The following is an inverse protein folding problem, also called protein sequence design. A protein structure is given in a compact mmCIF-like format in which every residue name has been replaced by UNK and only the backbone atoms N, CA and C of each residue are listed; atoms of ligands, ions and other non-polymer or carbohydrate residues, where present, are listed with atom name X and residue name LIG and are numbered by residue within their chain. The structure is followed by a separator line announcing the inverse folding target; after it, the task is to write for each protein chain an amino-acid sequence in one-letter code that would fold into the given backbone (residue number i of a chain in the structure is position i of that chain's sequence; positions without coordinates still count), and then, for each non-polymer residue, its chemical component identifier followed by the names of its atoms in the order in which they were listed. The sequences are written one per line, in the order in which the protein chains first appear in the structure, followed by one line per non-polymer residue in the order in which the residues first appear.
data_IF_251005327202
#
_entry.id   IF_251005327202
#
_cell.length_a   1.000
_cell.length_b   1.000
_cell.length_c   1.000
_cell.angle_alpha   90.00
_cell.angle_beta   90.00
_cell.angle_gamma   90.00
#
_symmetry.space_group_name_H-M   'P 1'
#
loop_
_entity.id
_entity.type
_entity.pdbx_description
1 polymer ?
#
# COMPACT_ATOMS: atom_id res chain seq x y z
N UNK A 1 19.30 -32.69 49.57
CA UNK A 1 20.41 -33.42 49.27
C UNK A 1 20.44 -32.77 47.70
N UNK A 2 21.09 -32.50 47.06
CA UNK A 2 21.49 -32.47 45.58
C UNK A 2 20.54 -30.63 44.65
N UNK A 3 20.75 -29.64 44.68
CA UNK A 3 20.39 -28.72 43.95
C UNK A 3 20.75 -28.85 42.35
N UNK A 4 19.47 -28.40 42.06
CA UNK A 4 19.66 -28.40 40.43
C UNK A 4 19.72 -27.21 39.89
N UNK A 5 20.55 -26.57 39.76
CA UNK A 5 20.66 -25.27 38.79
C UNK A 5 20.55 -24.70 37.60
N UNK A 6 19.48 -23.66 37.92
CA UNK A 6 19.30 -22.70 36.62
C UNK A 6 20.39 -22.51 35.82
N UNK A 7 20.32 -22.96 34.64
CA UNK A 7 20.53 -22.51 33.38
C UNK A 7 20.70 -23.73 31.74
N UNK A 8 20.26 -22.92 31.13
CA UNK A 8 19.69 -23.47 29.74
C UNK A 8 18.58 -22.96 29.24
N UNK A 9 18.81 -21.94 28.66
CA UNK A 9 17.84 -21.63 27.68
C UNK A 9 17.94 -19.74 26.94
N UNK A 10 18.74 -20.44 26.72
CA UNK A 10 19.37 -19.53 25.27
C UNK A 10 20.12 -20.07 24.10
N UNK A 11 19.39 -20.72 23.00
CA UNK A 11 19.89 -20.51 21.54
C UNK A 11 19.00 -20.43 20.86
N UNK A 12 19.29 -19.19 20.15
CA UNK A 12 20.71 -19.05 19.43
C UNK A 12 20.24 -19.16 17.81
N UNK A 13 19.51 -19.07 17.41
CA UNK A 13 19.27 -18.54 15.40
C UNK A 13 20.45 -17.92 14.96
N UNK A 14 21.69 -19.64 14.74
CA UNK A 14 22.38 -19.25 13.93
C UNK A 14 22.47 -19.45 12.28
N UNK A 15 22.22 -18.57 11.66
CA UNK A 15 22.26 -18.69 10.31
C UNK A 15 23.00 -19.39 9.60
N UNK A 16 23.55 -20.23 9.30
CA UNK A 16 24.54 -20.80 8.35
C UNK A 16 24.56 -20.72 7.07
N UNK A 17 25.00 -19.42 6.69
CA UNK A 17 25.66 -19.01 5.28
C UNK A 17 26.56 -20.15 4.65
N UNK A 18 25.36 -21.16 3.38
CA UNK A 18 26.57 -22.04 2.71
C UNK A 18 27.12 -21.15 1.68
N UNK A 19 28.13 -21.04 1.17
CA UNK A 19 29.05 -20.08 0.41
C UNK A 19 29.13 -21.42 -0.38
N UNK A 20 28.14 -21.59 -1.69
CA UNK A 20 28.27 -22.67 -2.62
C UNK A 20 29.09 -21.57 -3.78
N UNK A 21 30.55 -22.14 -4.16
CA UNK A 21 30.72 -21.57 -5.93
C UNK A 21 30.43 -21.71 -6.57
N UNK A 22 29.84 -20.95 -7.48
CA UNK A 22 29.02 -21.12 -8.48
C UNK A 22 30.02 -20.34 -9.80
N UNK A 23 30.51 -21.13 -10.49
CA UNK A 23 31.55 -21.13 -11.70
C UNK A 23 31.09 -20.15 -12.67
N UNK A 24 31.61 -19.06 -12.91
CA UNK A 24 31.02 -18.05 -14.14
C UNK A 24 31.28 -18.80 -15.57
N UNK A 25 29.93 -18.75 -16.06
CA UNK A 25 30.55 -18.32 -17.79
C UNK A 25 30.85 -17.48 -18.35
N UNK A 26 31.96 -17.29 -19.41
CA UNK A 26 32.40 -16.13 -19.70
C UNK A 26 31.32 -15.76 -21.00
N UNK A 27 30.58 -14.86 -21.48
CA UNK A 27 31.01 -13.96 -22.40
C UNK A 27 29.77 -12.82 -22.22
N UNK A 28 30.04 -11.45 -22.74
CA UNK A 28 29.52 -10.63 -22.42
C UNK A 28 28.58 -10.26 -23.36
N UNK A 29 27.44 -10.39 -23.51
CA UNK A 29 26.76 -9.04 -23.99
C UNK A 29 25.79 -8.39 -23.16
N UNK A 30 26.06 -6.61 -23.29
CA UNK A 30 25.37 -5.87 -22.20
C UNK A 30 23.79 -6.72 -23.02
N UNK A 31 23.05 -6.54 -21.95
CA UNK A 31 21.55 -6.23 -21.81
C UNK A 31 21.61 -5.45 -22.94
N UNK A 32 20.21 -5.19 -23.59
CA UNK A 32 19.55 -4.44 -24.66
C UNK A 32 19.28 -2.90 -23.81
N UNK A 33 19.59 -1.63 -24.30
CA UNK A 33 19.40 -0.73 -23.41
C UNK A 33 17.26 -0.71 -23.33
N UNK A 34 16.94 -0.46 -21.62
CA UNK A 34 15.41 -0.69 -21.46
C UNK A 34 14.69 0.28 -22.46
N UNK A 35 13.99 -0.22 -23.30
CA UNK A 35 13.13 0.58 -23.94
C UNK A 35 12.38 2.30 -23.18
N UNK A 36 13.09 2.88 -23.88
CA UNK A 36 12.88 4.48 -23.81
C UNK A 36 11.18 4.47 -23.82
N UNK A 37 10.67 4.53 -22.52
CA UNK A 37 8.95 4.79 -21.84
C UNK A 37 8.97 5.86 -22.65
N UNK A 38 7.99 5.87 -23.76
CA UNK A 38 7.60 7.52 -24.41
C UNK A 38 7.20 8.13 -23.36
N UNK A 39 6.79 9.38 -23.34
CA UNK A 39 6.51 10.91 -22.51
C UNK A 39 4.80 10.16 -22.18
N UNK A 40 4.52 9.98 -20.47
CA UNK A 40 3.50 9.96 -20.34
C UNK A 40 2.60 10.97 -21.10
N UNK A 41 1.18 11.22 -21.43
CA UNK A 41 0.69 12.36 -21.64
C UNK A 41 0.17 13.28 -20.68
N UNK A 42 0.06 14.29 -20.63
CA UNK A 42 -0.48 15.00 -19.87
C UNK A 42 -1.86 15.12 -19.56
N UNK A 43 -2.36 15.13 -18.15
CA UNK A 43 -3.61 14.50 -17.69
C UNK A 43 -4.27 15.83 -18.05
N UNK A 44 -5.98 15.53 -17.94
CA UNK A 44 -7.05 16.69 -17.49
C UNK A 44 -6.82 16.58 -15.62
N UNK A 45 -6.96 17.36 -15.71
CA UNK A 45 -6.28 17.99 -14.17
C UNK A 45 -8.27 17.57 -13.44
N UNK A 46 -8.13 17.28 -12.07
CA UNK A 46 -9.33 16.33 -12.16
C UNK A 46 -10.17 17.99 -10.97
N UNK A 47 -9.86 18.77 -11.11
CA UNK A 47 -9.69 20.29 -11.00
C UNK A 47 -9.75 20.62 -9.75
N UNK A 48 -9.61 21.68 -8.71
CA UNK A 48 -8.98 22.61 -7.69
C UNK A 48 -10.27 21.96 -6.46
N UNK A 49 -11.28 21.28 -6.66
CA UNK A 49 -12.10 20.83 -5.45
C UNK A 49 -11.79 19.58 -5.00
N UNK A 50 -10.90 18.72 -5.27
CA UNK A 50 -10.53 17.73 -4.42
C UNK A 50 -9.25 17.90 -3.59
N UNK A 51 -8.43 18.85 -4.26
CA UNK A 51 -7.29 19.57 -3.75
C UNK A 51 -8.07 20.95 -2.38
N UNK A 52 -9.00 21.52 -2.54
CA UNK A 52 -9.32 22.59 -1.79
C UNK A 52 -9.81 21.58 -0.83
N UNK A 53 -10.84 20.74 -0.51
CA UNK A 53 -11.43 20.24 0.14
C UNK A 53 -10.15 19.38 1.24
N UNK A 54 -9.04 18.48 0.89
CA UNK A 54 -8.16 18.06 1.31
C UNK A 54 -7.41 19.11 2.51
N UNK A 55 -7.13 20.42 1.91
CA UNK A 55 -6.44 21.33 2.31
C UNK A 55 -7.21 22.15 3.62
N UNK A 56 -8.88 22.56 3.41
CA UNK A 56 -9.68 22.99 4.41
C UNK A 56 -9.35 21.79 5.21
N UNK A 57 -10.04 20.67 4.99
CA UNK A 57 -9.87 19.61 6.11
C UNK A 57 -8.12 18.93 7.43
N UNK A 58 -7.08 19.37 6.40
CA UNK A 58 -5.82 19.86 6.62
C UNK A 58 -6.13 20.81 7.85
N UNK A 59 -5.98 21.70 7.58
CA UNK A 59 -6.44 23.27 8.20
C UNK A 59 -7.41 23.38 9.43
N UNK A 60 -8.09 22.63 8.88
CA UNK A 60 -8.81 22.69 10.29
C UNK A 60 -8.36 21.12 11.61
N UNK A 61 -8.28 20.31 10.87
CA UNK A 61 -7.46 19.06 11.86
C UNK A 61 -6.22 20.31 12.43
N UNK A 62 -4.88 21.03 12.03
CA UNK A 62 -4.44 21.92 12.82
C UNK A 62 -4.31 22.71 13.26
N UNK A 63 -5.85 23.47 13.00
CA UNK A 63 -6.21 24.59 13.97
C UNK A 63 -7.43 23.56 15.16
N UNK A 64 -8.12 22.30 15.32
CA UNK A 64 -8.45 21.67 16.20
C UNK A 64 -7.30 21.12 17.17
N UNK A 65 -5.96 21.05 17.24
CA UNK A 65 -4.72 19.94 17.46
C UNK A 65 -4.34 21.68 18.74
N UNK A 66 -4.05 21.88 19.55
CA UNK A 66 -3.18 22.19 20.90
C UNK A 66 -1.89 22.67 20.32
N UNK A 67 -1.51 24.01 20.33
CA UNK A 67 0.09 24.46 19.71
C UNK A 67 1.01 23.41 20.17
N UNK A 68 1.11 22.79 21.27
CA UNK A 68 2.30 21.75 21.78
C UNK A 68 2.29 20.86 20.64
N UNK A 69 0.94 19.71 20.52
CA UNK A 69 0.52 19.01 19.84
C UNK A 69 0.90 19.03 18.15
N UNK A 70 0.35 19.91 17.99
CA UNK A 70 0.35 20.75 16.66
C UNK A 70 1.61 20.76 15.80
N UNK A 71 2.68 21.07 16.88
CA UNK A 71 4.24 20.96 16.10
C UNK A 71 5.05 19.45 15.98
N UNK A 72 4.42 18.65 16.57
CA UNK A 72 4.68 17.18 16.52
C UNK A 72 3.98 16.85 14.66
N UNK A 73 2.95 17.57 14.37
CA UNK A 73 2.13 16.99 13.07
C UNK A 73 2.50 17.29 12.00
N UNK A 74 3.32 18.92 12.12
CA UNK A 74 3.79 19.57 11.19
C UNK A 74 5.26 19.00 10.85
N UNK A 75 5.65 19.12 9.34
CA UNK A 75 7.03 18.95 8.93
C UNK A 75 7.35 19.75 7.30
N UNK A 76 8.59 19.92 7.15
CA UNK A 76 8.67 20.67 5.63
C UNK A 76 8.30 19.69 4.93
N UNK A 77 7.99 20.30 3.56
CA UNK A 77 8.01 18.94 2.89
C UNK A 77 9.11 18.67 2.19
N UNK A 78 10.37 18.93 2.23
CA UNK A 78 11.32 18.51 2.05
C UNK A 78 12.03 17.43 3.02
N UNK A 79 11.38 17.27 4.20
CA UNK A 79 12.12 16.21 5.31
C UNK A 79 11.59 15.20 5.05
N UNK A 80 12.59 14.20 5.18
CA UNK A 80 13.08 12.57 4.92
C UNK A 80 12.01 12.04 5.18
N UNK A 81 11.24 12.55 6.35
CA UNK A 81 9.99 11.44 7.36
C UNK A 81 8.72 11.49 6.15
N UNK A 82 8.78 12.09 5.10
CA UNK A 82 7.58 12.06 3.61
C UNK A 82 7.93 10.71 3.57
N UNK A 83 9.20 10.32 3.03
CA UNK A 83 9.45 9.37 2.50
C UNK A 83 9.53 7.87 3.24
N UNK A 84 9.55 7.98 4.51
CA UNK A 84 9.86 6.99 5.92
C UNK A 84 8.41 6.30 6.05
N UNK A 85 7.45 5.72 4.97
CA UNK A 85 6.59 5.11 5.48
C UNK A 85 6.29 3.69 5.68
N UNK A 86 5.90 3.32 6.99
CA UNK A 86 5.92 2.26 7.08
C UNK A 86 4.29 1.11 7.88
N UNK A 87 4.07 -0.14 7.58
CA UNK A 87 2.88 -0.63 8.06
C UNK A 87 3.07 -1.33 9.25
N UNK A 88 4.17 -1.95 9.83
CA UNK A 88 4.76 -2.54 10.71
C UNK A 88 4.09 -1.49 12.14
N UNK A 89 3.95 -2.52 13.84
CA UNK A 89 4.14 -1.63 14.71
C UNK A 89 5.58 -1.37 14.96
N UNK A 90 5.61 0.39 15.31
CA UNK A 90 6.47 0.90 14.97
C UNK A 90 5.75 2.38 15.72
N UNK A 91 6.88 2.97 16.48
CA UNK A 91 6.76 4.63 16.61
C UNK A 91 6.62 5.54 15.20
N UNK A 92 5.80 6.14 15.51
CA UNK A 92 5.44 7.61 14.50
C UNK A 92 5.70 8.86 14.28
N UNK A 93 5.98 9.27 13.51
CA UNK A 93 5.92 11.10 13.46
C UNK A 93 4.86 11.38 12.92
N UNK A 94 4.62 12.48 13.47
CA UNK A 94 2.80 12.94 13.90
C UNK A 94 2.27 12.98 14.96
N UNK A 95 0.80 12.98 14.85
CA UNK A 95 0.12 13.39 15.80
C UNK A 95 -1.13 11.99 15.54
N UNK A 96 -1.24 10.86 17.12
CA UNK A 96 -2.03 9.98 16.85
C UNK A 96 -3.18 10.30 17.79
N UNK A 97 -4.04 9.28 16.88
CA UNK A 97 -5.41 9.42 17.65
C UNK A 97 -5.59 9.79 19.03
N UNK A 98 -4.78 8.92 20.18
CA UNK A 98 -4.71 8.77 21.77
C UNK A 98 -4.13 10.02 21.73
N UNK A 99 -3.57 11.00 21.31
CA UNK A 99 -2.96 12.53 21.28
C UNK A 99 -3.64 13.64 21.18
N UNK A 100 -5.02 13.52 20.42
CA UNK A 100 -5.87 14.47 20.10
C UNK A 100 -6.90 14.81 20.68
N UNK A 101 -7.12 15.87 20.88
CA UNK A 101 -8.95 15.97 21.51
C UNK A 101 -10.25 15.96 20.64
N UNK A 102 -11.25 15.21 21.22
CA UNK A 102 -12.05 15.16 20.01
C UNK A 102 -12.73 15.81 18.75
N UNK A 103 -12.24 17.39 18.47
CA UNK A 103 -12.15 18.05 17.88
C UNK A 103 -11.43 17.71 17.30
N UNK A 104 -10.25 17.17 17.32
CA UNK A 104 -8.93 16.78 16.74
C UNK A 104 -9.40 15.55 15.52
N UNK A 105 -9.69 14.63 16.71
CA UNK A 105 -10.21 13.13 15.93
C UNK A 105 -11.30 13.22 14.81
N UNK A 106 -12.29 14.53 15.06
CA UNK A 106 -13.25 14.68 14.14
C UNK A 106 -12.15 15.34 12.62
N UNK A 107 -11.29 15.81 12.77
CA UNK A 107 -11.49 16.93 11.80
C UNK A 107 -10.64 15.39 11.02
N UNK A 108 -9.41 14.94 12.00
CA UNK A 108 -8.37 14.00 11.22
C UNK A 108 -9.38 12.89 10.18
N UNK A 109 -10.30 12.26 10.69
CA UNK A 109 -12.00 11.21 10.04
C UNK A 109 -12.01 12.25 8.79
N UNK A 110 -12.27 13.61 8.99
CA UNK A 110 -12.60 13.82 7.74
C UNK A 110 -11.98 14.77 6.57
N UNK A 111 -10.43 14.83 7.38
CA UNK A 111 -9.62 14.53 6.34
C UNK A 111 -9.28 12.98 5.65
N UNK A 112 -9.49 12.16 6.15
CA UNK A 112 -9.07 10.94 5.24
C UNK A 112 -10.87 11.29 4.08
N UNK A 113 -12.17 11.72 4.56
CA UNK A 113 -13.04 11.30 3.89
C UNK A 113 -12.81 12.30 3.16
N UNK A 114 -12.37 13.44 3.20
CA UNK A 114 -11.72 14.44 1.84
C UNK A 114 -10.86 13.69 0.81
N UNK A 115 -10.31 12.78 0.90
CA UNK A 115 -9.47 11.77 0.07
C UNK A 115 -10.04 10.66 -0.29
N UNK A 116 -10.68 9.95 0.73
CA UNK A 116 -11.07 8.44 0.43
C UNK A 116 -12.47 8.32 -0.32
N UNK A 117 -13.18 7.31 -0.70
CA UNK A 117 -14.25 7.24 -1.07
C UNK A 117 -15.08 6.37 0.31
N UNK A 118 -16.43 6.23 -0.44
CA UNK A 118 -16.73 5.49 1.47
C UNK A 118 -16.64 3.91 1.56
N UNK A 119 -16.40 3.47 0.26
CA UNK A 119 -15.17 2.48 0.52
C UNK A 119 -14.04 2.31 1.45
N UNK A 120 -13.46 3.20 0.63
CA UNK A 120 -12.06 3.46 1.34
C UNK A 120 -11.74 3.44 2.58
N UNK A 121 -12.51 4.33 2.56
CA UNK A 121 -12.59 5.09 4.40
C UNK A 121 -13.56 3.90 5.34
N UNK A 122 -14.38 3.37 4.55
CA UNK A 122 -14.14 2.11 5.34
C UNK A 122 -13.64 0.90 5.44
N UNK A 123 -12.35 0.94 4.57
CA UNK A 123 -11.58 -0.35 4.63
C UNK A 123 -10.90 0.41 5.37
N UNK A 124 -10.27 1.77 5.54
CA UNK A 124 -9.58 2.54 6.42
C UNK A 124 -9.62 2.52 7.99
N UNK A 125 -11.04 2.82 8.46
CA UNK A 125 -11.53 1.99 9.66
C UNK A 125 -11.73 0.73 10.05
N UNK A 126 -12.46 0.30 8.91
CA UNK A 126 -12.13 -1.22 9.36
C UNK A 126 -10.56 -1.69 9.94
N UNK A 127 -9.62 -1.16 9.08
CA UNK A 127 -8.31 -1.88 9.44
C UNK A 127 -8.07 -1.21 10.75
N UNK A 128 -8.49 -0.07 11.29
CA UNK A 128 -8.13 0.44 12.75
C UNK A 128 -8.70 -0.33 13.64
N UNK A 129 -10.01 -0.50 13.54
CA UNK A 129 -10.79 -1.63 14.50
C UNK A 129 -9.96 -3.15 14.61
N UNK A 130 -9.32 -3.42 13.17
CA UNK A 130 -8.65 -4.84 13.39
C UNK A 130 -7.88 -5.17 14.89
N UNK A 131 -7.01 -3.64 15.12
CA UNK A 131 -6.33 -3.78 16.23
C UNK A 131 -7.25 -4.45 17.80
N UNK A 132 -8.17 -4.22 18.19
CA UNK A 132 -9.02 -4.01 18.97
C UNK A 132 -9.19 -5.85 18.86
N UNK A 133 -9.35 -6.42 17.64
CA UNK A 133 -9.59 -7.54 17.52
C UNK A 133 -8.87 -8.41 17.43
N UNK A 134 -7.05 -7.91 17.22
CA UNK A 134 -6.05 -8.54 17.43
C UNK A 134 -5.87 -8.70 19.16
N UNK A 135 -6.04 -7.62 20.14
CA UNK A 135 -5.87 -7.66 21.17
C UNK A 135 -6.85 -8.54 22.32
N UNK A 136 -7.74 -9.07 21.39
CA UNK A 136 -8.27 -10.04 22.12
C UNK A 136 -8.12 -11.06 21.90
N UNK A 137 -7.69 -11.69 20.58
CA UNK A 137 -7.23 -13.00 19.64
C UNK A 137 -5.64 -13.49 20.22
N UNK A 138 -4.47 -12.37 20.65
CA UNK A 138 -2.95 -12.26 20.69
C UNK A 138 -2.75 -12.06 22.38
N UNK A 139 -2.13 -13.36 23.01
CA UNK A 139 -1.35 -13.43 24.13
C UNK A 139 -1.16 -11.81 24.93
N UNK A 140 -0.42 -11.35 24.05
CA UNK A 140 0.59 -10.24 24.31
C UNK A 140 -0.19 -8.83 23.70
N UNK A 141 -1.44 -9.08 23.19
CA UNK A 141 -2.65 -7.65 22.08
C UNK A 141 -1.82 -6.27 23.01
N UNK A 142 -1.27 -5.89 23.94
CA UNK A 142 -1.25 -4.53 24.74
C UNK A 142 -0.89 -3.72 24.01
N UNK A 143 0.13 -3.85 22.75
CA UNK A 143 0.74 -3.05 21.78
C UNK A 143 -0.25 -2.57 20.66
N UNK A 144 -1.69 -3.34 20.42
CA UNK A 144 -2.68 -3.27 19.95
C UNK A 144 -3.66 -2.43 20.49
N UNK A 145 -3.37 -1.07 19.06
CA UNK A 145 -4.07 0.57 20.07
C UNK A 145 -4.55 0.55 18.58
N UNK A 146 -5.78 0.79 18.83
CA UNK A 146 -6.53 1.60 17.43
C UNK A 146 -6.18 3.00 17.36
N UNK A 147 -5.98 3.39 18.57
CA UNK A 147 -5.71 4.90 18.86
C UNK A 147 -4.36 5.21 18.62
N UNK A 148 -3.44 4.69 18.03
CA UNK A 148 -2.19 4.49 17.71
C UNK A 148 -1.76 4.91 16.42
N UNK A 149 -3.03 5.54 15.18
CA UNK A 149 -2.98 5.72 14.28
C UNK A 149 -2.31 7.25 14.05
N UNK A 150 -1.45 7.77 13.64
CA UNK A 150 -0.52 9.49 13.19
C UNK A 150 -1.08 9.59 12.04
N UNK A 151 -1.60 10.83 12.17
CA UNK A 151 -1.57 11.82 11.52
C UNK A 151 -0.32 13.02 10.91
N UNK A 152 0.38 12.84 10.00
CA UNK A 152 1.26 14.18 9.54
C UNK A 152 1.22 14.69 8.02
N UNK A 153 1.86 16.17 8.42
CA UNK A 153 1.34 17.23 7.73
C UNK A 153 2.31 17.79 6.98
N UNK A 154 2.64 17.82 5.46
CA UNK A 154 4.39 18.03 4.97
C UNK A 154 4.29 19.38 4.28
N UNK A 155 4.70 20.36 4.57
CA UNK A 155 4.87 22.17 4.32
C UNK A 155 3.60 22.76 4.63
N UNK A 156 2.59 23.37 3.93
CA UNK A 156 1.36 24.31 4.53
C UNK A 156 0.26 24.20 3.65
N UNK A 157 -0.60 23.45 4.10
CA UNK A 157 -1.49 23.26 3.37
C UNK A 157 -2.17 24.48 2.49
N UNK A 158 -2.67 24.41 1.44
CA UNK A 158 -2.91 25.79 1.06
C UNK A 158 -3.27 25.16 -0.78
N UNK A 159 -4.16 25.98 -1.60
CA UNK A 159 -4.34 25.88 -3.02
C UNK A 159 -2.85 26.41 -4.02
N UNK A 160 -1.97 27.20 -3.53
CA UNK A 160 -1.35 27.89 -3.63
C UNK A 160 0.44 27.05 -3.90
N UNK A 161 0.50 26.33 -2.76
CA UNK A 161 1.38 25.99 -2.18
C UNK A 161 1.17 24.46 -2.33
N UNK A 162 2.62 23.90 -2.29
CA UNK A 162 2.96 22.37 -2.60
C UNK A 162 3.17 21.84 -1.23
N UNK A 163 2.63 20.84 -0.97
CA UNK A 163 2.13 19.94 0.80
C UNK A 163 1.89 18.62 -0.06
N UNK A 164 1.69 18.00 1.40
CA UNK A 164 1.40 16.82 1.41
C UNK A 164 0.94 16.02 2.87
N UNK A 165 -0.08 14.98 2.80
CA UNK A 165 -0.26 14.43 4.68
C UNK A 165 -0.15 13.08 4.41
N UNK A 166 -0.11 12.85 5.11
CA UNK A 166 -0.08 11.19 5.84
C UNK A 166 -0.87 10.66 6.85
N UNK A 167 -1.91 9.57 7.08
CA UNK A 167 -2.15 8.90 7.96
C UNK A 167 -1.40 7.59 8.07
N UNK A 168 -1.05 6.99 8.99
CA UNK A 168 -0.46 5.81 9.13
C UNK A 168 -0.15 4.95 10.38
N UNK A 169 -0.70 3.91 10.79
CA UNK A 169 -0.64 3.16 11.48
C UNK A 169 0.07 1.53 11.48
N UNK A 170 -0.43 0.24 12.49
CA UNK A 170 -0.08 -0.52 11.74
C UNK A 170 -1.64 -1.10 11.16
N UNK A 171 -0.64 -1.74 9.57
CA UNK A 171 -1.69 -2.00 8.77
C UNK A 171 -2.63 -1.36 7.44
N UNK A 172 -1.68 0.03 7.93
CA UNK A 172 -2.19 0.95 7.10
C UNK A 172 -1.25 2.44 6.97
N UNK A 173 -1.26 2.85 5.81
CA UNK A 173 -0.09 3.95 5.34
C UNK A 173 -0.57 4.60 4.30
N UNK A 174 -1.36 6.06 4.18
CA UNK A 174 -1.79 6.49 3.14
C UNK A 174 -1.25 7.81 3.15
N UNK A 175 -0.65 8.03 1.49
CA UNK A 175 0.79 8.97 1.42
C UNK A 175 -0.21 10.05 0.38
N UNK A 176 -0.30 11.27 0.49
CA UNK A 176 -0.86 12.08 -0.39
C UNK A 176 0.02 13.10 -0.45
N UNK A 177 0.33 13.93 -1.54
CA UNK A 177 1.30 14.77 -2.48
C UNK A 177 0.18 16.23 -2.96
N UNK A 178 0.28 16.95 -2.85
CA UNK A 178 -0.70 17.52 -3.76
C UNK A 178 0.15 19.19 -3.96
N UNK A 179 0.36 19.15 -5.98
CA UNK A 179 0.88 20.31 -5.78
C UNK A 179 0.58 21.30 -6.97
N UNK A 180 0.41 22.80 -6.89
CA UNK A 180 -0.96 23.47 -8.11
C UNK A 180 -0.92 22.80 -8.78
N UNK A 181 -1.95 22.87 -9.56
CA UNK A 181 -1.86 22.41 -11.18
C UNK A 181 -1.32 21.28 -11.69
N UNK A 182 -1.07 20.59 -10.81
CA UNK A 182 -1.00 18.83 -10.95
C UNK A 182 -1.59 18.01 -10.21
N UNK A 183 -2.14 16.72 -11.02
CA UNK A 183 -2.57 15.91 -10.60
C UNK A 183 -2.38 15.48 -8.90
N UNK A 184 -3.15 14.93 -8.05
CA UNK A 184 -2.40 14.61 -6.64
C UNK A 184 -2.00 13.25 -6.84
N UNK A 185 -0.57 12.99 -6.47
CA UNK A 185 0.11 11.73 -5.81
C UNK A 185 -0.75 11.43 -4.77
N UNK A 186 -0.97 10.13 -5.17
CA UNK A 186 -1.64 9.41 -4.16
C UNK A 186 -1.14 8.12 -3.12
N UNK A 187 0.02 7.92 -4.15
CA UNK A 187 1.05 6.44 -3.84
C UNK A 187 2.32 6.61 -3.24
N UNK A 188 3.11 6.11 -2.19
CA UNK A 188 2.45 4.79 -1.97
C UNK A 188 1.53 4.51 -1.06
N UNK A 189 0.30 3.55 -1.64
CA UNK A 189 -0.71 3.52 -0.12
C UNK A 189 -1.05 1.95 -0.37
N UNK A 190 -1.02 1.61 1.03
CA UNK A 190 -1.15 1.00 1.70
C UNK A 190 -1.89 0.13 2.68
N UNK A 191 -2.99 -0.59 2.23
CA UNK A 191 -3.71 -1.62 3.53
C UNK A 191 -3.26 -2.60 3.85
N UNK A 192 -3.34 -3.64 5.24
CA UNK A 192 -3.14 -4.59 5.40
C UNK A 192 -4.55 -4.90 6.34
N UNK A 193 -4.60 -6.25 6.86
CA UNK A 193 -5.31 -7.14 7.77
C UNK A 193 -5.00 -7.87 7.94
N UNK A 194 -4.95 -8.26 9.48
CA UNK A 194 -4.77 -9.28 10.54
C UNK A 194 -5.53 -8.75 11.69
N UNK A 195 -6.37 -10.16 11.70
CA UNK A 195 -6.65 -10.98 10.48
C UNK A 195 -7.67 -10.50 9.32
N UNK A 196 -7.56 -11.25 7.70
CA UNK A 196 -7.78 -11.36 6.88
C UNK A 196 -9.07 -11.48 7.13
N UNK A 197 -9.41 -12.81 7.65
CA UNK A 197 -10.87 -13.29 8.16
C UNK A 197 -10.69 -13.42 9.68
N UNK A 198 -11.65 -12.59 10.50
CA UNK A 198 -12.30 -12.82 11.50
C UNK A 198 -12.31 -13.84 11.81
N UNK A 199 -12.16 -14.87 13.30
CA UNK A 199 -12.30 -16.39 13.23
C UNK A 199 -12.95 -16.07 14.19
N UNK A 200 -13.43 -15.56 15.14
CA UNK A 200 -14.16 -15.34 16.38
C UNK A 200 -14.73 -13.99 17.23
N UNK A 201 -15.33 -14.35 17.94
CA UNK A 201 -16.02 -12.96 18.24
C UNK A 201 -17.00 -12.19 18.03
N UNK A 202 -17.33 -10.64 18.23
CA UNK A 202 -18.70 -10.18 17.62
C UNK A 202 -18.70 -10.15 16.29
N UNK A 203 -17.80 -9.78 15.57
CA UNK A 203 -16.88 -9.53 14.23
C UNK A 203 -16.80 -11.00 13.08
N UNK A 204 -16.76 -11.99 13.93
CA UNK A 204 -16.26 -13.34 13.38
C UNK A 204 -17.44 -13.19 11.43
N UNK A 205 -16.45 -13.78 10.84
CA UNK A 205 -16.57 -13.77 9.84
C UNK A 205 -16.46 -12.23 8.68
N UNK A 206 -15.83 -11.23 9.28
CA UNK A 206 -15.57 -10.03 8.68
C UNK A 206 -14.24 -10.15 7.87
N UNK A 207 -14.29 -9.33 6.94
CA UNK A 207 -13.22 -9.53 6.24
C UNK A 207 -13.23 -8.03 5.29
N UNK A 208 -11.98 -7.28 5.89
CA UNK A 208 -11.95 -5.86 5.24
C UNK A 208 -11.57 -5.90 3.90
N UNK A 209 -10.71 -6.29 3.53
CA UNK A 209 -10.06 -6.94 2.32
C UNK A 209 -10.25 -7.79 1.33
N UNK A 210 -11.59 -8.53 1.37
CA UNK A 210 -12.48 -9.53 0.47
C UNK A 210 -11.98 -9.61 -0.81
N UNK A 211 -12.43 -8.10 -1.57
CA UNK A 211 -12.37 -7.67 -2.53
C UNK A 211 -11.35 -8.09 -3.52
N UNK A 212 -10.18 -7.36 -3.04
CA UNK A 212 -9.01 -7.42 -3.13
C UNK A 212 -8.31 -9.41 -3.35
N UNK A 213 -8.52 -9.56 -2.38
CA UNK A 213 -8.67 -11.60 -2.24
C UNK A 213 -8.91 -12.07 -3.33
N UNK A 214 -10.56 -12.34 -3.34
CA UNK A 214 -11.69 -12.48 -4.07
C UNK A 214 -10.89 -12.48 -5.14
N UNK A 215 -11.01 -11.36 -5.83
CA UNK A 215 -11.03 -11.00 -7.43
C UNK A 215 -9.45 -11.19 -7.81
N UNK A 216 -8.17 -11.19 -7.13
CA UNK A 216 -7.24 -11.89 -7.69
C UNK A 216 -7.11 -13.27 -7.80
N UNK A 217 -7.80 -13.62 -6.66
CA UNK A 217 -7.82 -15.49 -6.89
C UNK A 217 -8.91 -15.95 -8.10
N UNK A 218 -9.73 -14.97 -8.02
CA UNK A 218 -10.56 -15.37 -9.45
C UNK A 218 -10.11 -15.22 -10.69
N UNK A 219 -9.23 -14.13 -10.90
CA UNK A 219 -8.41 -13.79 -12.17
C UNK A 219 -7.29 -14.82 -12.43
N UNK A 220 -7.07 -15.52 -11.29
CA UNK A 220 -5.94 -16.47 -11.12
C UNK A 220 -6.25 -17.90 -11.84
N UNK A 221 -7.67 -18.29 -11.05
CA UNK A 221 -8.36 -19.26 -11.38
C UNK A 221 -8.81 -19.28 -12.65
N UNK A 222 -9.55 -18.31 -13.73
CA UNK A 222 -9.99 -17.95 -14.82
C UNK A 222 -8.69 -18.77 -16.02
N UNK A 223 -7.32 -18.25 -15.51
CA UNK A 223 -6.41 -19.05 -16.55
C UNK A 223 -6.67 -20.32 -16.97
N UNK A 224 -5.86 -20.31 -18.41
CA UNK A 224 -5.81 -21.63 -19.16
C UNK A 224 -4.02 -22.06 -18.09
N UNK A 225 -3.98 -23.26 -18.83
CA UNK A 225 -3.01 -24.14 -18.64
C UNK A 225 -1.50 -23.25 -18.96
N UNK A 226 -1.65 -23.02 -20.34
CA UNK A 226 -0.66 -22.08 -20.65
C UNK A 226 -0.47 -20.61 -20.14
N UNK A 227 -1.31 -19.97 -20.33
CA UNK A 227 -1.58 -18.79 -19.43
C UNK A 227 -0.78 -19.00 -17.87
N UNK A 228 -1.13 -20.34 -17.52
CA UNK A 228 -0.72 -20.21 -15.83
C UNK A 228 0.62 -20.45 -15.92
N UNK A 229 1.03 -21.33 -16.77
CA UNK A 229 2.39 -21.60 -17.15
C UNK A 229 3.51 -20.04 -17.27
N UNK A 230 2.89 -19.05 -17.23
CA UNK A 230 3.23 -17.54 -17.86
C UNK A 230 3.07 -17.11 -16.65
N UNK A 231 2.03 -16.86 -15.95
CA UNK A 231 1.37 -16.28 -14.71
C UNK A 231 1.93 -16.53 -13.50
N UNK A 232 1.77 -17.66 -13.30
CA UNK A 232 2.45 -18.05 -12.10
C UNK A 232 3.89 -18.15 -11.87
N UNK A 233 4.30 -17.17 -11.32
CA UNK A 233 5.82 -16.82 -10.76
C UNK A 233 6.60 -18.44 -9.97
N UNK A 234 6.01 -18.74 -9.30
CA UNK A 234 6.50 -19.59 -8.16
C UNK A 234 5.00 -20.23 -7.78
N UNK A 235 5.95 -21.80 -6.87
CA UNK A 235 4.96 -22.88 -6.75
C UNK A 235 4.15 -22.14 -5.04
N UNK A 236 4.95 -21.81 -4.62
CA UNK A 236 4.86 -20.94 -2.93
C UNK A 236 5.15 -19.74 -3.18
N UNK A 237 4.27 -19.24 -2.02
CA UNK A 237 3.88 -17.35 -1.76
C UNK A 237 5.27 -17.06 -1.41
N UNK A 238 5.39 -15.35 -2.04
CA UNK A 238 6.68 -15.13 -1.37
C UNK A 238 6.77 -14.54 -0.23
N UNK A 239 5.73 -14.40 0.56
CA UNK A 239 6.00 -14.56 2.91
C UNK A 239 5.54 -12.99 2.52
N UNK A 240 6.13 -12.20 2.02
CA UNK A 240 5.26 -10.60 1.64
C UNK A 240 5.45 -9.84 0.47
N UNK A 241 4.97 -8.73 0.78
CA UNK A 241 5.41 -7.74 -0.43
C UNK A 241 6.74 -7.56 -0.90
N UNK A 242 7.04 -7.47 -1.90
CA UNK A 242 8.86 -7.57 -2.47
C UNK A 242 8.97 -5.94 -2.50
N UNK A 243 7.98 -4.99 -2.56
CA UNK A 243 8.12 -3.38 -2.78
C UNK A 243 7.96 -2.59 -1.49
N UNK A 244 7.95 -3.60 -0.17
CA UNK A 244 7.79 -2.26 0.82
C UNK A 244 8.75 -1.27 1.25
N UNK A 245 8.34 -0.99 2.20
CA UNK A 245 9.01 0.50 2.75
C UNK A 245 10.72 0.37 2.22
N UNK A 246 11.21 1.48 1.85
CA UNK A 246 12.49 1.61 1.07
C UNK A 246 13.06 0.31 0.36
N UNK A 247 12.25 -0.35 -0.47
CA UNK A 247 12.56 -1.23 -2.08
C UNK A 247 11.50 -1.59 -2.32
N UNK A 248 10.85 0.52 -2.88
CA UNK A 248 10.27 0.74 -4.20
C UNK A 248 10.18 0.05 -5.78
N UNK A 249 12.15 0.25 -5.71
CA UNK A 249 12.99 -0.20 -6.81
C UNK A 249 13.33 -1.85 -6.59
N UNK A 250 12.97 -2.36 -6.32
CA UNK A 250 12.75 -3.96 -6.19
C UNK A 250 11.70 -4.77 -7.31
N UNK A 251 11.26 -4.26 -8.09
CA UNK A 251 10.43 -4.65 -8.91
C UNK A 251 10.48 -3.50 -10.00
N UNK A 252 11.66 -3.70 -10.36
CA UNK A 252 12.23 -2.93 -11.89
C UNK A 252 11.70 -3.32 -13.14
N UNK A 253 10.97 -4.66 -13.09
CA UNK A 253 10.52 -5.64 -14.57
C UNK A 253 9.54 -5.54 -14.07
N UNK A 254 8.62 -5.15 -14.88
CA UNK A 254 6.94 -6.40 -14.93
C UNK A 254 7.06 -7.52 -15.48
N UNK A 255 6.84 -8.67 -14.96
CA UNK A 255 6.56 -10.16 -15.12
C UNK A 255 5.29 -10.87 -15.27
N UNK A 256 4.89 -11.89 -15.30
CA UNK A 256 4.05 -12.02 -15.50
C UNK A 256 3.33 -12.32 -17.10
N UNK A 257 2.10 -12.28 -17.23
CA UNK A 257 1.10 -13.29 -18.06
C UNK A 257 0.96 -11.18 -18.61
N UNK A 258 0.71 -11.12 -19.94
CA UNK A 258 0.23 -9.93 -20.11
C UNK A 258 -1.37 -9.44 -20.32
N UNK A 259 -1.64 -8.83 -19.77
CA UNK A 259 -3.15 -8.68 -20.05
C UNK A 259 -3.47 -8.61 -21.93
N UNK A 260 -2.93 -7.89 -22.69
CA UNK A 260 -2.52 -8.84 -24.49
C UNK A 260 -3.10 -10.13 -24.40
N UNK A 261 -2.52 -10.79 -23.98
CA UNK A 261 -2.62 -12.26 -24.00
C UNK A 261 -3.57 -13.03 -22.98
N UNK A 262 -4.62 -12.38 -22.13
CA UNK A 262 -5.51 -12.70 -21.81
C UNK A 262 -7.26 -12.29 -22.73
N UNK A 263 -8.08 -13.45 -22.73
CA UNK A 263 -9.26 -13.43 -23.07
C UNK A 263 -10.12 -12.00 -23.01
N UNK A 264 -11.03 -11.56 -23.67
CA UNK A 264 -11.65 -10.79 -23.15
C UNK A 264 -12.50 -10.47 -21.43
N UNK A 265 -13.08 -11.58 -21.27
CA UNK A 265 -13.61 -11.68 -19.69
C UNK A 265 -12.38 -11.81 -19.18
N UNK A 266 -11.08 -12.27 -19.13
CA UNK A 266 -10.48 -12.25 -18.17
C UNK A 266 -9.65 -10.82 -17.91
N UNK A 267 -9.60 -10.32 -19.18
CA UNK A 267 -8.98 -8.71 -19.32
C UNK A 267 -10.09 -7.69 -18.36
N UNK A 268 -11.86 -8.02 -17.99
CA UNK A 268 -12.23 -7.45 -17.64
C UNK A 268 -11.88 -7.43 -16.49
N UNK A 269 -12.09 -8.72 -15.80
CA UNK A 269 -11.26 -9.32 -14.53
C UNK A 269 -10.39 -8.50 -13.79
N UNK A 270 -9.31 -8.45 -14.68
CA UNK A 270 -8.11 -7.54 -14.20
C UNK A 270 -8.22 -6.02 -13.88
N UNK A 271 -8.99 -5.60 -15.13
CA UNK A 271 -9.21 -3.96 -15.01
C UNK A 271 -10.26 -3.62 -13.78
N UNK A 272 -10.81 -4.75 -13.34
CA UNK A 272 -12.16 -4.50 -12.11
C UNK A 272 -11.43 -5.01 -10.73
N UNK A 273 -10.25 -5.82 -10.74
CA UNK A 273 -9.10 -5.61 -9.83
C UNK A 273 -8.63 -4.63 -9.62
N UNK A 274 -7.96 -4.27 -10.31
CA UNK A 274 -7.51 -2.59 -10.61
C UNK A 274 -8.36 -1.44 -10.30
N UNK A 275 -9.52 -1.82 -10.62
CA UNK A 275 -10.54 -0.50 -10.20
C UNK A 275 -10.53 -0.86 -8.75
N UNK A 276 -10.89 -1.84 -7.99
CA UNK A 276 -11.28 -2.11 -6.75
C UNK A 276 -10.00 -1.74 -5.45
N UNK A 277 -9.07 -1.48 -6.25
CA UNK A 277 -7.76 -0.11 -5.48
C UNK A 277 -7.88 1.16 -5.71
N UNK A 278 -7.96 1.52 -6.88
CA UNK A 278 -8.35 3.20 -7.47
C UNK A 278 -9.27 3.72 -6.93
N UNK A 279 -10.71 2.76 -6.85
CA UNK A 279 -11.67 3.19 -6.15
C UNK A 279 -11.72 3.49 -4.80
N UNK A 280 -10.80 3.16 -3.83
CA UNK A 280 -10.55 3.02 -2.39
C UNK A 280 -9.95 4.94 -2.33
N UNK A 281 -9.99 5.59 -3.24
CA UNK A 281 -9.68 6.72 -3.36
C UNK A 281 -10.92 7.82 -3.90
N UNK A 282 -11.27 8.88 -3.42
CA UNK A 282 -12.32 9.57 -4.15
C UNK A 282 -12.55 9.50 -5.56
N UNK A 283 -13.91 9.53 -5.87
CA UNK A 283 -13.80 9.33 -6.93
C UNK A 283 -13.19 10.43 -8.35
N UNK A 284 -13.01 11.26 -8.34
CA UNK A 284 -11.92 11.97 -8.97
C UNK A 284 -10.56 11.85 -8.62
N UNK A 285 -10.15 11.51 -7.90
CA UNK A 285 -8.87 10.66 -7.77
C UNK A 285 -8.69 8.87 -8.79
N UNK A 286 -9.63 8.49 -8.49
CA UNK A 286 -9.65 7.16 -8.88
C UNK A 286 -9.97 7.67 -10.43
N UNK A 287 -10.39 8.22 -10.85
CA UNK A 287 -10.57 8.65 -12.38
C UNK A 287 -9.62 8.71 -13.01
N UNK A 288 -8.45 9.76 -12.15
CA UNK A 288 -7.53 10.58 -12.81
C UNK A 288 -6.09 9.65 -12.41
N UNK A 289 -6.11 8.25 -12.02
CA UNK A 289 -5.55 7.10 -11.64
C UNK A 289 -6.10 6.14 -13.42
N UNK A 290 -7.45 5.78 -13.38
CA UNK A 290 -7.74 4.87 -14.33
C UNK A 290 -7.66 5.64 -15.72
N UNK A 291 -7.27 6.61 -15.63
CA UNK A 291 -7.51 7.37 -16.84
C UNK A 291 -6.07 7.39 -17.37
N UNK A 292 -4.84 7.73 -16.39
CA UNK A 292 -3.52 7.46 -16.78
C UNK A 292 -3.18 5.94 -17.23
N UNK A 293 -4.05 5.04 -16.88
CA UNK A 293 -4.00 3.63 -16.60
C UNK A 293 -4.22 2.90 -17.70
N UNK A 294 -5.38 3.75 -18.84
CA UNK A 294 -6.01 3.54 -19.54
C UNK A 294 -5.13 4.49 -20.95
N UNK A 295 -4.46 5.44 -20.62
CA UNK A 295 -3.59 6.11 -21.72
C UNK A 295 -1.98 5.48 -21.83
N UNK A 296 -1.51 4.85 -20.85
CA UNK A 296 -0.68 4.41 -20.66
C UNK A 296 -0.52 2.83 -21.75
N UNK A 297 -2.00 2.82 -22.18
CA UNK A 297 -1.43 0.86 -22.54
C UNK A 297 -1.67 -0.07 -21.24
N UNK A 298 -3.08 -0.61 -20.93
CA UNK A 298 -3.75 -1.40 -20.50
C UNK A 298 -3.05 -2.48 -20.71
N UNK A 299 -2.96 -2.87 -22.47
CA UNK A 299 -2.25 -4.01 -22.80
C UNK A 299 -0.84 -4.80 -22.26
N UNK A 300 0.24 -3.81 -21.74
CA UNK A 300 1.20 -3.52 -20.94
C UNK A 300 1.26 -4.03 -19.71
N UNK A 301 0.36 -3.99 -18.92
CA UNK A 301 0.33 -4.83 -17.35
C UNK A 301 0.53 -5.87 -17.64
N UNK A 302 0.92 -6.77 -16.55
CA UNK A 302 1.34 -7.60 -16.36
C UNK A 302 0.36 -8.47 -15.30
N UNK A 303 -0.09 -9.40 -15.09
CA UNK A 303 -0.57 -10.11 -14.23
C UNK A 303 0.14 -11.42 -13.44
N UNK A 304 0.97 -11.50 -12.44
CA UNK A 304 1.65 -12.57 -11.82
C UNK A 304 0.91 -12.99 -10.58
N UNK A 305 1.05 -14.41 -10.12
CA UNK A 305 0.63 -14.91 -8.92
C UNK A 305 1.97 -16.24 -8.47
N UNK A 306 1.82 -15.87 -7.22
CA UNK A 306 2.67 -17.11 -6.71
C UNK A 306 1.77 -17.56 -5.29
N UNK A 307 2.36 -19.13 -5.22
CA UNK A 307 1.10 -19.75 -4.78
C UNK A 307 0.41 -20.88 -4.98
N UNK A 308 -0.59 -21.68 -3.99
CA UNK A 308 -1.59 -22.29 -4.48
C UNK A 308 -2.68 -21.43 -4.98
N UNK A 309 -3.86 -22.18 -5.81
CA UNK A 309 -5.39 -21.50 -6.41
C UNK A 309 -6.33 -22.13 -5.14
N UNK A 310 -6.10 -22.72 -4.01
CA UNK A 310 -7.12 -23.12 -3.31
C UNK A 310 -7.42 -22.01 -1.81
N UNK A 311 -8.76 -21.83 -1.68
CA UNK A 311 -8.71 -20.90 -0.64
C UNK A 311 -8.49 -21.41 0.55
N UNK A 312 -7.66 -20.28 1.59
CA UNK A 312 -7.21 -20.59 2.54
C UNK A 312 -5.70 -21.15 2.29
N UNK A 313 -4.90 -21.00 1.41
CA UNK A 313 -3.59 -21.35 1.07
C UNK A 313 -2.79 -20.00 1.36
N UNK A 314 -1.81 -19.83 1.62
CA UNK A 314 -0.64 -18.77 1.06
C UNK A 314 -0.44 -18.55 -0.27
N UNK A 315 -1.06 -17.25 -0.79
CA UNK A 315 -0.73 -16.79 -1.78
C UNK A 315 -0.73 -15.46 -1.99
N UNK A 316 0.08 -14.61 -3.40
CA UNK A 316 0.78 -13.67 -3.37
C UNK A 316 -0.10 -13.03 -5.02
N UNK A 317 -0.17 -11.70 -5.44
CA UNK A 317 -0.18 -11.73 -6.78
C UNK A 317 0.32 -10.09 -7.09
N UNK A 318 0.70 -9.36 -8.30
CA UNK A 318 0.72 -8.37 -8.53
C UNK A 318 0.65 -8.28 -9.93
N UNK A 319 0.13 -6.64 -10.25
CA UNK A 319 -0.44 -5.97 -11.27
C UNK A 319 0.72 -5.00 -11.63
N UNK A 320 1.22 -5.31 -12.76
CA UNK A 320 2.38 -4.66 -12.89
C UNK A 320 2.61 -3.84 -14.07
N UNK A 321 2.42 -2.39 -14.30
CA UNK A 321 2.53 -1.80 -15.46
C UNK A 321 3.50 -0.55 -15.44
N UNK A 322 3.33 0.37 -16.64
CA UNK A 322 4.46 1.47 -16.32
C UNK A 322 3.76 2.61 -15.78
N UNK A 323 2.01 2.80 -14.91
CA UNK A 323 1.63 3.74 -14.03
C UNK A 323 1.25 2.93 -13.15
N UNK A 324 1.25 1.52 -12.35
CA UNK A 324 0.99 1.60 -11.64
C UNK A 324 1.91 0.38 -11.15
N UNK A 325 1.47 -0.12 -9.62
CA UNK A 325 2.31 -1.32 -9.43
C UNK A 325 1.23 -1.95 -8.01
N UNK A 326 0.76 -2.50 -8.07
CA UNK A 326 -0.14 -3.40 -7.17
C UNK A 326 0.41 -4.61 -6.62
N UNK A 327 0.90 -4.88 -5.32
CA UNK A 327 1.03 -6.46 -4.38
C UNK A 327 -0.06 -6.37 -3.84
N UNK A 328 -0.54 -7.98 -3.66
CA UNK A 328 -0.86 -8.22 -2.23
C UNK A 328 -0.23 -9.87 -1.91
N UNK A 329 -0.65 -9.84 -0.62
CA UNK A 329 0.27 -10.89 -0.22
C UNK A 329 -0.77 -11.36 0.96
N UNK A 330 -0.90 -12.70 1.00
CA UNK A 330 -1.56 -13.49 2.13
C UNK A 330 -0.82 -14.95 2.58
N UNK A 331 0.16 -14.61 3.11
CA UNK A 331 1.31 -15.48 3.64
C UNK A 331 1.15 -16.08 5.20
N UNK A 332 1.12 -15.41 6.01
CA UNK A 332 1.42 -14.96 7.21
C UNK A 332 0.09 -15.47 8.11
N UNK A 333 0.28 -16.31 9.41
CA UNK A 333 -0.68 -16.56 9.96
C UNK A 333 -1.83 -17.69 9.63
N UNK A 334 -1.07 -18.45 8.60
CA UNK A 334 -1.63 -19.37 7.91
C UNK A 334 -2.66 -19.20 6.81
N UNK A 335 -2.56 -17.95 6.35
CA UNK A 335 -2.88 -17.42 5.09
C UNK A 335 -4.18 -16.21 5.60
N UNK A 336 -4.04 -16.22 6.84
CA UNK A 336 -4.84 -15.03 7.76
C UNK A 336 -4.75 -13.59 8.35
N UNK A 337 -3.12 -13.26 7.02
CA UNK A 337 -2.58 -11.76 7.26
C UNK A 337 -2.19 -11.10 5.68
N UNK A 338 -3.27 -10.06 5.33
CA UNK A 338 -2.44 -9.34 4.17
C UNK A 338 -1.98 -8.27 4.23
N UNK A 339 -1.31 -8.16 3.79
CA UNK A 339 -0.30 -6.72 3.40
C UNK A 339 -0.83 -6.81 1.78
N UNK A 340 -1.09 -5.68 1.48
CA UNK A 340 -1.47 -4.79 0.13
C UNK A 340 -0.98 -3.48 0.06
N UNK A 341 -0.06 -3.16 -1.25
CA UNK A 341 0.42 -1.88 -1.45
C UNK A 341 0.13 -1.71 -2.97
N UNK A 342 -0.67 -0.32 -2.98
CA UNK A 342 -0.03 -0.11 -4.70
C UNK A 342 1.14 1.41 -4.65
N UNK A 343 1.95 1.39 -5.55
CA UNK A 343 2.71 2.45 -5.75
C UNK A 343 2.52 2.67 -7.55
N UNK A 344 2.83 4.10 -7.47
CA UNK A 344 2.86 4.54 -9.01
C UNK A 344 4.43 4.41 -9.02
N UNK A 345 5.02 3.56 -10.54
CA UNK A 345 6.80 3.71 -10.15
C UNK A 345 7.26 4.71 -10.65
N UNK A 346 6.48 6.01 -11.07
CA UNK A 346 7.40 7.18 -11.05
C UNK A 346 7.05 8.22 -10.49
N UNK A 347 5.78 8.17 -9.91
CA UNK A 347 4.66 9.16 -8.66
C UNK A 347 4.94 8.79 -7.42
N UNK A 348 5.26 7.97 -6.73
CA UNK A 348 5.66 7.90 -5.56
C UNK A 348 5.57 8.77 -4.48
N UNK A 349 5.29 9.42 -3.40
CA UNK A 349 5.11 10.60 -3.06
C UNK A 349 5.16 12.07 -3.59
N UNK A 350 4.88 11.69 -5.11
CA UNK A 350 4.57 13.03 -5.92
C UNK A 350 5.84 13.22 -6.56
N UNK A 351 7.42 12.24 -6.40
CA UNK A 351 8.41 13.23 -6.37
C UNK A 351 8.83 13.69 -8.26
N UNK A 352 8.04 12.90 -8.88
CA UNK A 352 8.62 13.98 -10.23
C UNK A 352 7.24 15.33 -10.53
N UNK A 353 6.41 15.27 -10.00
CA UNK A 353 5.37 16.79 -9.76
C UNK A 353 6.24 17.67 -9.37
N UNK A 354 6.94 17.11 -8.23
CA UNK A 354 7.57 18.39 -7.15
C UNK A 354 8.54 19.13 -7.76
N UNK A 355 9.70 18.10 -8.35
CA UNK A 355 10.39 18.29 -9.79
C UNK A 355 10.54 19.09 -10.57
N UNK A 356 9.22 18.90 -11.38
CA UNK A 356 8.62 19.38 -12.75
C UNK A 356 7.82 21.03 -11.63
N UNK A 357 7.74 21.45 -10.96
CA UNK A 357 7.56 22.35 -10.29
C UNK A 357 8.36 23.23 -10.00
N UNK A 358 9.35 22.95 -9.65
CA UNK A 358 10.68 23.65 -8.98
C UNK A 358 11.92 24.03 -10.23
N UNK A 359 11.84 23.09 -10.89
CA UNK A 359 12.54 23.02 -12.27
C UNK A 359 11.85 24.22 -13.61
#
# INVERSE_FOLDING_TARGET
MAGLTRRRLLHGLAASAAAGALTRPAHGQNPPPAPSLAPVPSFADVGDAPRAAMAGAALALLGALPAETRRHAVFALEDKERLDWHYIPRRRAGVPFKDMPAAGRAAAHELMKASLSAVGYGKAVGIIRLEEVLRRLETFGLMRDPDNYAFTVFGNPGPSTAWGWRVEGHHLSLNFTLVPGRPVAMTPAFFGANPADVPSGPEKGRRVLAAEQDLGRALARSLTDPQRARGVIAAQSLGDIVSGPGRADSLATPTGLALSDMTGDQRTQALRLIEEYARNMRGELAEQELGRMRQAGPELIRFAWAGPLEPGKPHYYRLHGPTLLIEYDNTQNDANHIHSVWHDPRRDFGLDLLKAHYD
#
